data_IF_331961962102
#
_entry.id   IF_331961962102
#
_cell.length_a   1.000
_cell.length_b   1.000
_cell.length_c   1.000
_cell.angle_alpha   90.00
_cell.angle_beta   90.00
_cell.angle_gamma   90.00
#
_symmetry.space_group_name_H-M   'P 1'
#
loop_
_entity.id
_entity.type
_entity.pdbx_description
1 polymer ?
#
# COMPACT_ATOMS: atom_id res chain seq x y z
N UNK A 1 10.37 -38.50 32.77
CA UNK A 1 9.02 -37.22 32.65
C UNK A 1 10.40 -35.96 32.71
N UNK A 2 11.70 -35.71 32.96
CA UNK A 2 12.07 -34.85 32.27
C UNK A 2 12.85 -34.56 31.32
N UNK A 3 12.84 -35.28 30.47
CA UNK A 3 13.83 -35.42 28.73
C UNK A 3 12.36 -34.67 28.23
N UNK A 4 11.33 -35.35 28.22
CA UNK A 4 10.07 -34.52 27.44
C UNK A 4 9.68 -33.50 27.50
N UNK A 5 10.15 -32.77 29.18
CA UNK A 5 9.83 -31.32 29.28
C UNK A 5 11.22 -30.06 28.64
N UNK A 6 12.54 -30.74 28.91
CA UNK A 6 13.85 -30.60 28.19
C UNK A 6 13.94 -30.31 26.86
N UNK A 7 13.07 -31.32 25.83
CA UNK A 7 12.46 -31.00 24.84
C UNK A 7 11.62 -30.20 24.20
N UNK A 8 9.95 -30.39 24.83
CA UNK A 8 9.38 -29.24 24.43
C UNK A 8 9.80 -27.88 24.77
N UNK A 9 10.62 -27.92 26.01
CA UNK A 9 11.51 -26.22 26.01
C UNK A 9 12.38 -25.85 24.86
N UNK A 10 12.90 -27.06 24.60
CA UNK A 10 14.11 -26.57 23.33
C UNK A 10 13.39 -26.55 22.02
N UNK A 11 12.31 -26.95 21.50
CA UNK A 11 11.15 -26.88 20.26
C UNK A 11 10.59 -25.42 20.49
N UNK A 12 10.11 -25.31 21.82
CA UNK A 12 9.56 -24.25 21.99
C UNK A 12 10.54 -22.75 21.52
N UNK A 13 11.89 -23.09 22.07
CA UNK A 13 12.68 -21.98 22.02
C UNK A 13 13.09 -21.90 20.80
N UNK A 14 13.32 -23.11 20.17
CA UNK A 14 13.78 -23.31 18.64
C UNK A 14 12.46 -22.40 17.90
N UNK A 15 11.53 -22.82 18.17
CA UNK A 15 10.20 -22.21 17.39
C UNK A 15 10.41 -21.14 17.23
N UNK A 16 10.86 -19.62 18.31
CA UNK A 16 10.24 -18.70 18.73
C UNK A 16 11.51 -18.23 18.05
N UNK A 17 13.10 -18.84 18.41
CA UNK A 17 14.07 -17.95 17.32
C UNK A 17 14.03 -17.77 15.76
N UNK A 18 13.27 -18.92 15.60
CA UNK A 18 13.27 -19.25 14.09
C UNK A 18 11.97 -18.19 13.06
N UNK A 19 10.86 -17.81 14.37
CA UNK A 19 10.38 -17.34 13.69
C UNK A 19 10.69 -15.45 14.20
N UNK A 20 11.71 -15.10 15.02
CA UNK A 20 12.72 -14.47 14.73
C UNK A 20 13.09 -13.94 14.11
N UNK A 21 13.96 -15.08 13.39
CA UNK A 21 14.81 -14.48 12.44
C UNK A 21 14.52 -14.85 10.99
N UNK A 22 13.04 -15.40 10.95
CA UNK A 22 12.49 -14.96 9.75
C UNK A 22 11.58 -13.71 9.70
N UNK A 23 10.47 -13.25 10.74
CA UNK A 23 10.51 -11.76 10.72
C UNK A 23 11.28 -10.89 10.62
N UNK A 24 12.75 -10.92 11.63
CA UNK A 24 14.22 -10.07 10.83
C UNK A 24 14.25 -10.34 9.75
N UNK A 25 14.52 -11.86 8.65
CA UNK A 25 14.63 -11.78 7.24
C UNK A 25 13.55 -11.07 6.53
N UNK A 26 12.17 -10.99 6.75
CA UNK A 26 11.20 -10.44 6.06
C UNK A 26 11.53 -9.31 6.58
N UNK A 27 11.90 -8.98 7.49
CA UNK A 27 12.10 -6.79 7.69
C UNK A 27 13.24 -6.43 6.47
N UNK A 28 14.15 -7.51 7.18
CA UNK A 28 15.77 -6.74 5.93
C UNK A 28 14.86 -6.93 4.35
N UNK A 29 14.58 -7.69 4.08
CA UNK A 29 13.69 -8.07 2.62
C UNK A 29 12.56 -6.92 1.97
N UNK A 30 12.32 -6.36 3.07
CA UNK A 30 10.89 -5.28 3.09
C UNK A 30 11.57 -4.15 3.44
N UNK A 31 13.00 -3.99 3.98
CA UNK A 31 13.88 -3.03 3.85
C UNK A 31 14.61 -2.12 2.31
N UNK A 32 13.86 -3.30 1.64
CA UNK A 32 14.04 -2.97 -0.34
C UNK A 32 12.73 -1.92 -0.33
N UNK A 33 12.49 -0.77 -0.45
CA UNK A 33 11.01 -0.02 -0.95
C UNK A 33 10.36 -0.37 -1.51
N UNK A 34 9.27 -0.97 -0.55
CA UNK A 34 7.76 -1.60 -1.09
C UNK A 34 7.14 -0.45 -2.56
N UNK A 35 7.62 1.17 -2.24
CA UNK A 35 7.17 2.25 -2.85
C UNK A 35 8.50 2.64 -3.76
N UNK A 36 8.42 2.15 -5.33
CA UNK A 36 9.61 3.19 -5.89
C UNK A 36 9.75 4.66 -5.24
N UNK A 37 10.87 5.52 -5.18
CA UNK A 37 10.57 6.81 -5.18
C UNK A 37 9.64 7.55 -5.58
N UNK A 38 10.01 6.97 -6.80
CA UNK A 38 8.60 7.68 -7.66
C UNK A 38 7.26 7.54 -7.63
N UNK A 39 7.20 6.55 -7.12
CA UNK A 39 5.65 5.97 -6.76
C UNK A 39 5.41 7.09 -5.96
N UNK A 40 6.05 7.38 -4.72
CA UNK A 40 6.05 7.88 -3.59
C UNK A 40 5.34 9.47 -3.82
N UNK A 41 6.51 9.88 -4.86
CA UNK A 41 6.55 11.07 -5.62
C UNK A 41 5.34 11.53 -6.06
N UNK A 42 4.67 11.22 -6.62
CA UNK A 42 3.71 11.01 -7.92
C UNK A 42 2.36 10.95 -6.48
N UNK A 43 2.57 9.94 -5.80
CA UNK A 43 1.40 10.20 -4.82
C UNK A 43 1.14 11.15 -4.10
N UNK A 44 2.11 11.57 -3.03
CA UNK A 44 2.42 12.97 -2.85
C UNK A 44 2.18 14.15 -3.51
N UNK A 45 2.57 14.32 -4.82
CA UNK A 45 2.22 15.37 -5.78
C UNK A 45 0.95 15.35 -5.90
N UNK A 46 0.01 14.35 -5.79
CA UNK A 46 -1.83 13.92 -6.41
C UNK A 46 -2.33 13.98 -4.65
N UNK A 47 -1.27 14.01 -3.47
CA UNK A 47 -2.10 14.43 -2.32
C UNK A 47 -2.05 15.93 -2.11
N UNK A 48 -0.68 16.81 -2.68
CA UNK A 48 -0.52 18.13 -2.24
C UNK A 48 -1.48 18.98 -3.52
N UNK A 49 -1.70 18.35 -4.65
CA UNK A 49 -2.24 19.43 -5.63
C UNK A 49 -2.88 18.67 -7.05
N UNK A 50 -3.66 17.35 -7.30
CA UNK A 50 -4.39 16.93 -7.56
C UNK A 50 -4.84 18.06 -9.37
N UNK A 51 -4.30 17.67 -10.19
CA UNK A 51 -4.35 18.13 -11.65
C UNK A 51 -4.85 17.17 -12.69
N UNK A 52 -6.21 16.99 -13.80
CA UNK A 52 -6.93 16.16 -14.37
C UNK A 52 -5.42 15.14 -15.24
N UNK A 53 -4.90 16.40 -15.61
CA UNK A 53 -3.75 16.16 -16.62
C UNK A 53 -2.13 15.61 -15.82
N UNK A 54 -2.65 15.41 -14.95
CA UNK A 54 -1.03 15.12 -13.71
C UNK A 54 -0.44 13.41 -14.21
N UNK A 55 0.63 13.17 -14.36
CA UNK A 55 1.26 11.71 -14.36
C UNK A 55 0.54 11.43 -13.19
N UNK A 56 0.49 10.24 -13.61
CA UNK A 56 0.02 9.27 -11.81
C UNK A 56 0.40 8.26 -11.98
N UNK A 57 0.09 7.22 -10.96
CA UNK A 57 0.97 6.09 -10.88
C UNK A 57 0.73 4.96 -12.06
N UNK A 58 1.70 4.71 -12.74
CA UNK A 58 1.54 3.37 -13.77
C UNK A 58 1.10 1.91 -13.43
N UNK A 59 0.62 1.33 -14.27
CA UNK A 59 0.31 -0.10 -13.98
C UNK A 59 1.68 -1.29 -13.19
N UNK A 60 2.75 -0.76 -13.26
CA UNK A 60 4.17 -0.91 -13.20
C UNK A 60 4.09 -0.60 -11.75
N UNK A 61 4.04 0.84 -11.10
CA UNK A 61 4.13 1.28 -9.94
C UNK A 61 2.80 0.61 -8.71
N UNK A 62 1.60 0.25 -9.66
CA UNK A 62 0.50 -0.43 -8.65
C UNK A 62 0.74 -2.05 -8.74
N UNK A 63 1.60 -2.48 -9.42
CA UNK A 63 1.96 -4.13 -9.42
C UNK A 63 3.18 -4.50 -7.93
N UNK A 64 3.90 -3.08 -8.21
CA UNK A 64 5.13 -3.58 -7.33
C UNK A 64 5.05 -3.09 -5.48
N UNK A 65 3.65 -1.82 -5.56
CA UNK A 65 2.81 -1.55 -4.34
C UNK A 65 2.05 -2.78 -3.70
N UNK A 66 1.27 -3.64 -5.10
CA UNK A 66 0.55 -4.79 -4.37
C UNK A 66 1.18 -6.03 -4.40
N UNK A 67 2.35 -6.47 -4.77
CA UNK A 67 3.62 -7.05 -4.19
C UNK A 67 3.89 -7.42 -2.96
N UNK A 68 4.02 -5.83 -2.81
CA UNK A 68 4.12 -5.95 -1.53
C UNK A 68 3.88 -5.35 -0.25
N UNK A 69 2.46 -5.65 -0.29
CA UNK A 69 1.20 -5.56 0.76
C UNK A 69 1.32 -7.52 0.92
N UNK A 70 1.33 -7.41 2.26
CA UNK A 70 0.84 -8.71 3.35
C UNK A 70 -0.36 -8.99 3.24
N UNK A 71 -0.54 -10.34 2.56
CA UNK A 71 -1.48 -11.10 2.44
C UNK A 71 -2.84 -10.39 3.30
N UNK A 72 -3.07 -10.38 4.69
CA UNK A 72 -3.77 -10.16 5.30
C UNK A 72 -4.15 -9.04 5.66
N UNK A 73 -3.64 -7.53 4.91
CA UNK A 73 -3.84 -6.32 4.29
C UNK A 73 -4.57 -6.08 2.49
N UNK A 74 -4.24 -7.23 1.73
CA UNK A 74 -4.25 -7.50 0.47
C UNK A 74 -6.05 -7.09 0.27
N UNK A 75 -7.25 -6.92 0.71
CA UNK A 75 -8.46 -6.77 0.52
C UNK A 75 -9.01 -5.11 0.77
N UNK A 76 -8.04 -4.25 2.10
CA UNK A 76 -7.76 -3.39 2.24
C UNK A 76 -7.29 -2.34 1.74
N UNK A 77 -6.09 -2.85 0.83
CA UNK A 77 -5.45 -1.94 -0.30
C UNK A 77 -5.97 -2.50 -1.96
N UNK A 78 -6.93 -3.44 -2.12
CA UNK A 78 -7.76 -3.50 -3.34
C UNK A 78 -8.54 -2.23 -3.20
N UNK A 79 -9.62 -2.28 -1.70
CA UNK A 79 -10.71 -1.05 -1.84
C UNK A 79 -9.87 0.31 -1.88
N UNK A 80 -8.96 0.43 -1.05
CA UNK A 80 -7.82 1.51 -1.55
C UNK A 80 -7.65 1.72 -2.72
N UNK A 81 -7.18 1.29 -3.77
CA UNK A 81 -6.91 1.50 -5.06
C UNK A 81 -8.01 1.09 -6.10
N UNK A 82 -9.36 0.65 -5.59
CA UNK A 82 -9.84 0.92 -6.19
C UNK A 82 -10.84 2.37 -6.06
N UNK A 83 -10.67 3.04 -5.21
CA UNK A 83 -11.41 4.42 -4.52
C UNK A 83 -10.75 5.57 -5.21
N UNK A 84 -8.84 5.05 -5.54
CA UNK A 84 -8.46 5.87 -6.04
C UNK A 84 -8.66 5.99 -7.69
N UNK A 85 -8.90 5.25 -7.98
CA UNK A 85 -9.36 4.92 -9.86
C UNK A 85 -10.83 5.58 -9.89
N UNK A 86 -11.39 5.39 -9.06
CA UNK A 86 -12.68 6.13 -9.06
C UNK A 86 -12.94 7.80 -9.21
N UNK A 87 -12.36 8.12 -8.04
CA UNK A 87 -11.88 9.25 -8.08
C UNK A 87 -11.10 10.05 -9.30
N UNK A 88 -10.15 9.46 -9.51
CA UNK A 88 -9.22 10.37 -10.94
C UNK A 88 -10.29 9.45 -12.04
N UNK A 89 -10.88 8.56 -11.92
CA UNK A 89 -12.38 8.80 -13.44
C UNK A 89 -13.56 9.72 -13.48
N UNK A 90 -14.08 10.09 -11.98
CA UNK A 90 -14.50 10.91 -11.75
C UNK A 90 -13.68 12.56 -11.97
N UNK A 91 -12.75 12.68 -12.04
CA UNK A 91 -11.87 13.57 -12.07
C UNK A 91 -11.38 13.79 -13.41
N UNK A 92 -11.37 12.93 -13.91
CA UNK A 92 -11.11 13.08 -16.11
C UNK A 92 -12.25 12.98 -16.19
N UNK A 93 -13.49 12.85 -16.03
CA UNK A 93 -14.99 12.94 -16.82
C UNK A 93 -15.07 14.03 -16.40
N UNK A 94 -14.79 15.23 -17.40
CA UNK A 94 -15.88 16.48 -17.03
C UNK A 94 -17.07 16.52 -17.87
N UNK A 95 -17.21 15.96 -18.42
CA UNK A 95 -18.99 15.71 -18.97
C UNK A 95 -19.39 14.37 -18.45
N UNK A 96 -20.02 14.76 -17.80
CA UNK A 96 -21.98 13.94 -17.21
C UNK A 96 -22.84 14.76 -18.10
N UNK A 97 -23.59 15.09 -18.60
CA UNK A 97 -24.72 15.97 -18.96
C UNK A 97 -25.17 17.03 -18.81
N UNK A 98 -23.74 17.50 -19.56
CA UNK A 98 -23.39 19.09 -20.08
C UNK A 98 -23.41 20.37 -18.47
N UNK A 99 -23.42 19.67 -17.37
CA UNK A 99 -23.09 20.70 -16.28
C UNK A 99 -21.93 20.49 -15.63
N UNK A 100 -21.19 21.47 -16.25
CA UNK A 100 -20.06 21.75 -15.50
C UNK A 100 -19.69 20.99 -13.79
N UNK A 101 -18.93 19.94 -13.87
CA UNK A 101 -19.61 19.36 -12.71
C UNK A 101 -17.43 19.59 -12.55
N UNK A 102 -17.67 20.64 -11.21
CA UNK A 102 -15.81 20.92 -11.23
C UNK A 102 -15.45 19.80 -10.49
N UNK A 103 -14.57 18.96 -10.53
CA UNK A 103 -14.28 17.39 -9.66
C UNK A 103 -13.61 18.22 -9.12
N UNK A 104 -13.96 17.59 -7.41
CA UNK A 104 -13.83 17.84 -6.06
C UNK A 104 -12.48 17.31 -5.82
N UNK A 105 -10.73 18.25 -6.28
CA UNK A 105 -9.88 17.69 -5.95
C UNK A 105 -9.41 16.78 -4.40
N UNK A 106 -10.38 17.21 -3.49
CA UNK A 106 -10.37 16.89 -2.49
C UNK A 106 -10.53 15.24 -2.25
N UNK A 107 -11.03 15.03 -3.28
CA UNK A 107 -11.77 13.75 -3.01
C UNK A 107 -10.33 12.60 -3.73
N UNK A 108 -9.33 12.84 -4.86
CA UNK A 108 -8.45 12.59 -5.27
C UNK A 108 -7.45 12.42 -4.01
N UNK A 109 -6.92 13.94 -3.88
CA UNK A 109 -6.21 13.95 -2.65
C UNK A 109 -6.54 12.91 -1.41
N UNK A 110 -7.60 12.83 -1.03
CA UNK A 110 -8.02 11.75 -0.02
C UNK A 110 -7.35 10.11 -0.13
N UNK A 111 -8.03 10.12 -1.63
CA UNK A 111 -7.82 8.68 -2.03
C UNK A 111 -6.52 8.27 -2.21
N UNK A 112 -5.32 9.52 -2.76
CA UNK A 112 -4.12 9.16 -2.74
C UNK A 112 -3.63 8.96 -1.33
N UNK A 113 -3.60 9.83 -0.60
CA UNK A 113 -3.33 9.47 0.98
C UNK A 113 -3.82 8.40 1.59
N UNK A 114 -4.85 7.62 1.38
CA UNK A 114 -5.39 5.92 1.43
C UNK A 114 -4.31 5.42 1.18
N UNK A 115 -3.96 5.62 -0.06
CA UNK A 115 -2.80 4.86 -0.70
C UNK A 115 -2.06 5.05 0.04
N UNK A 116 -0.88 6.13 0.66
CA UNK A 116 0.43 6.30 0.57
C UNK A 116 0.47 5.77 2.37
N UNK A 117 -0.85 6.16 2.97
CA UNK A 117 -0.72 5.87 4.66
C UNK A 117 -0.65 4.03 4.65
N UNK A 118 -0.96 3.12 3.15
CA UNK A 118 -1.29 1.44 3.36
C UNK A 118 0.04 0.99 3.06
N UNK A 119 0.89 2.05 2.45
CA UNK A 119 2.45 1.43 2.20
C UNK A 119 3.41 2.43 2.87
N UNK A 120 3.30 3.50 3.58
CA UNK A 120 4.26 3.96 4.84
C UNK A 120 4.07 3.25 5.74
N UNK A 121 5.12 2.31 6.35
CA UNK A 121 5.13 1.64 7.77
C UNK A 121 5.27 2.13 8.75
N UNK A 122 4.34 2.62 9.47
CA UNK A 122 4.62 2.60 10.89
C UNK A 122 5.16 1.74 11.60
#
# INVERSE_FOLDING_TARGET
MDFAIVLALLSLFGATLLSNLLARRREKALEFDPLTSEARELLLRERAAPVPLCPTLSPEHWARIEAAQPSWRRQVFEAARARYFEARNAFSRNDIDGELYYPNPAVVAGAAHQVLVLTERF
#
